data_IF_371046064681
#
_entry.id   IF_371046064681
#
_cell.length_a   1.000
_cell.length_b   1.000
_cell.length_c   1.000
_cell.angle_alpha   90.00
_cell.angle_beta   90.00
_cell.angle_gamma   90.00
#
_symmetry.space_group_name_H-M   'P 1'
#
loop_
_entity.id
_entity.type
_entity.pdbx_description
1 polymer ?
#
# COMPACT_ATOMS: atom_id res chain seq x y z
N UNK A 1 0.92 -27.53 -37.78
CA UNK A 1 0.58 -26.14 -36.48
C UNK A 1 1.66 -25.75 -35.47
N UNK A 2 2.31 -26.00 -35.12
CA UNK A 2 3.03 -26.12 -33.64
C UNK A 2 2.64 -25.40 -33.07
N UNK A 3 1.57 -25.65 -31.99
CA UNK A 3 1.75 -24.90 -30.48
C UNK A 3 2.50 -24.72 -30.14
N UNK A 4 2.56 -23.45 -30.26
CA UNK A 4 3.71 -22.78 -29.61
C UNK A 4 3.94 -22.70 -28.05
N UNK A 5 4.64 -23.56 -27.28
CA UNK A 5 4.30 -23.60 -25.65
C UNK A 5 4.42 -22.68 -24.73
N UNK A 6 2.61 -22.56 -24.13
CA UNK A 6 2.85 -21.40 -22.80
C UNK A 6 4.38 -21.79 -22.18
N UNK A 7 4.76 -20.42 -22.28
CA UNK A 7 6.01 -20.26 -21.18
C UNK A 7 5.63 -21.17 -19.76
N UNK A 8 6.49 -21.79 -19.19
CA UNK A 8 6.06 -22.30 -17.55
C UNK A 8 6.21 -20.89 -16.94
N UNK A 9 4.92 -20.67 -15.84
CA UNK A 9 4.93 -19.54 -14.83
C UNK A 9 6.22 -19.14 -14.34
N UNK A 10 6.61 -17.98 -14.96
CA UNK A 10 7.82 -17.83 -14.08
C UNK A 10 7.79 -17.61 -12.75
N UNK A 11 8.25 -18.27 -11.89
CA UNK A 11 8.27 -17.84 -10.03
C UNK A 11 8.42 -16.74 -9.93
N UNK A 12 7.55 -16.22 -8.75
CA UNK A 12 7.57 -14.51 -8.38
C UNK A 12 8.88 -14.37 -7.92
N UNK A 13 9.81 -13.59 -8.50
CA UNK A 13 10.74 -13.21 -8.06
C UNK A 13 10.25 -11.59 -7.41
N UNK A 14 10.09 -11.27 -6.20
CA UNK A 14 9.96 -10.02 -5.84
C UNK A 14 10.64 -9.23 -5.73
N UNK A 15 12.20 -8.79 -5.59
CA UNK A 15 13.25 -7.96 -5.90
C UNK A 15 13.34 -7.97 -7.31
N UNK A 16 13.38 -8.74 -8.09
CA UNK A 16 13.53 -8.70 -9.65
C UNK A 16 11.98 -8.00 -10.39
N UNK A 17 11.05 -8.34 -9.94
CA UNK A 17 9.43 -7.89 -10.52
C UNK A 17 9.68 -6.33 -10.24
N UNK A 18 9.56 -6.04 -8.95
CA UNK A 18 9.57 -4.44 -8.15
C UNK A 18 10.62 -3.83 -8.99
N UNK A 19 12.12 -3.76 -8.91
CA UNK A 19 13.34 -3.25 -9.59
C UNK A 19 12.84 -3.31 -11.32
N UNK A 20 12.68 -4.31 -12.14
CA UNK A 20 11.64 -3.75 -13.43
C UNK A 20 11.04 -2.80 -13.81
N UNK A 21 10.05 -3.59 -13.10
CA UNK A 21 8.62 -2.07 -13.00
C UNK A 21 9.14 -0.57 -12.18
N UNK A 22 10.33 -0.77 -11.20
CA UNK A 22 10.77 0.78 -10.76
C UNK A 22 11.50 1.43 -11.86
N UNK A 23 12.30 0.61 -12.83
CA UNK A 23 13.47 1.01 -14.20
C UNK A 23 12.21 1.20 -14.68
N UNK A 24 11.18 0.99 -15.19
CA UNK A 24 10.25 1.31 -16.42
C UNK A 24 10.00 2.92 -16.01
N UNK A 25 9.20 2.53 -14.47
CA UNK A 25 8.44 3.84 -14.43
C UNK A 25 8.36 4.88 -13.28
N UNK A 26 9.23 4.55 -12.42
CA UNK A 26 9.84 5.11 -11.16
C UNK A 26 10.08 6.84 -11.46
N UNK A 27 10.39 6.93 -12.70
CA UNK A 27 11.10 8.03 -13.10
C UNK A 27 10.54 9.51 -14.15
N UNK A 28 9.24 8.48 -14.14
CA UNK A 28 8.50 9.13 -15.29
C UNK A 28 7.21 9.94 -14.54
N UNK A 29 6.76 11.21 -14.99
CA UNK A 29 6.06 12.10 -14.38
C UNK A 29 5.87 12.11 -12.48
N UNK A 30 5.19 11.57 -11.67
CA UNK A 30 4.72 11.60 -10.38
C UNK A 30 5.40 10.26 -9.82
N UNK A 31 6.05 9.44 -10.32
CA UNK A 31 6.24 8.07 -10.50
C UNK A 31 4.90 7.10 -10.04
N UNK A 32 3.96 7.19 -10.19
CA UNK A 32 2.79 6.76 -9.50
C UNK A 32 2.56 5.30 -10.73
N UNK A 33 2.99 5.28 -11.64
CA UNK A 33 2.65 4.21 -12.46
C UNK A 33 3.80 3.01 -11.61
N UNK A 34 4.59 3.37 -11.40
CA UNK A 34 5.19 2.23 -10.80
C UNK A 34 4.75 1.61 -9.43
N UNK A 35 3.86 2.97 -8.93
CA UNK A 35 3.51 2.30 -7.46
C UNK A 35 1.79 2.07 -7.08
N UNK A 36 1.63 2.77 -8.26
CA UNK A 36 -0.12 2.53 -8.37
C UNK A 36 -0.29 1.07 -9.12
N UNK A 37 -1.48 1.46 -10.20
CA UNK A 37 -1.39 0.87 -11.27
C UNK A 37 -0.95 0.48 -12.88
N UNK A 38 -0.14 -1.00 -12.50
CA UNK A 38 0.68 -0.72 -13.75
C UNK A 38 -0.02 -0.26 -15.07
N UNK A 39 0.45 0.23 -16.01
CA UNK A 39 -0.22 0.05 -17.60
C UNK A 39 -1.40 0.98 -17.47
N UNK A 40 -1.77 1.91 -16.17
CA UNK A 40 -2.90 2.67 -16.41
C UNK A 40 -2.54 4.34 -16.70
N UNK A 41 -3.52 4.68 -17.76
CA UNK A 41 -3.09 6.12 -18.15
C UNK A 41 -2.63 6.77 -15.98
N UNK A 42 -2.17 7.98 -16.54
CA UNK A 42 -1.28 8.83 -15.08
C UNK A 42 -2.69 9.46 -14.47
N UNK A 43 -3.59 9.97 -15.25
CA UNK A 43 -4.92 10.12 -14.63
C UNK A 43 -5.68 9.46 -13.43
N UNK A 44 -5.87 8.03 -14.06
CA UNK A 44 -6.44 6.86 -13.02
C UNK A 44 -5.01 6.53 -12.07
N UNK A 45 -3.85 6.94 -11.96
CA UNK A 45 -3.19 6.69 -11.00
C UNK A 45 -2.91 8.19 -10.23
N UNK A 46 -3.53 9.33 -10.82
CA UNK A 46 -3.98 10.43 -9.88
C UNK A 46 -4.78 9.97 -9.33
N UNK A 47 -5.93 9.52 -9.78
CA UNK A 47 -7.03 9.31 -8.75
C UNK A 47 -7.46 8.35 -7.74
N UNK A 48 -6.02 7.25 -8.05
CA UNK A 48 -6.00 6.12 -6.86
C UNK A 48 -5.18 6.77 -6.13
N UNK A 49 -4.32 7.75 -5.98
CA UNK A 49 -3.46 8.79 -4.98
C UNK A 49 -4.55 9.28 -4.11
N UNK A 50 -5.54 10.13 -4.46
CA UNK A 50 -6.18 10.89 -4.25
C UNK A 50 -7.30 10.05 -3.11
N UNK A 51 -7.45 9.37 -3.83
CA UNK A 51 -8.58 8.52 -2.93
C UNK A 51 -7.86 7.82 -2.16
N UNK A 52 -6.42 7.00 -1.67
CA UNK A 52 -5.71 6.81 -0.81
C UNK A 52 -5.57 8.05 0.26
N UNK A 53 -5.20 9.20 -0.73
CA UNK A 53 -4.90 10.85 0.65
C UNK A 53 -5.89 10.56 1.47
N UNK A 54 -7.41 11.01 0.58
CA UNK A 54 -8.75 10.85 1.36
C UNK A 54 -8.96 10.03 2.31
N UNK A 55 -8.88 8.33 2.10
CA UNK A 55 -9.09 7.81 3.03
C UNK A 55 -8.00 7.53 4.36
N UNK A 56 -6.69 7.85 4.21
CA UNK A 56 -5.70 8.12 5.12
C UNK A 56 -5.43 9.45 6.00
N UNK A 57 -6.10 10.73 5.11
CA UNK A 57 -5.54 11.91 5.80
C UNK A 57 -5.70 11.98 7.29
N UNK A 58 -7.03 11.35 7.76
CA UNK A 58 -7.40 11.36 9.61
C UNK A 58 -6.49 10.54 10.30
N UNK A 59 -5.61 9.43 9.46
CA UNK A 59 -4.87 8.70 10.01
C UNK A 59 -3.18 8.81 10.14
N UNK A 60 -3.11 10.06 8.86
CA UNK A 60 -1.85 10.54 8.90
C UNK A 60 -1.77 11.68 9.54
N UNK A 61 -2.22 12.26 10.79
CA UNK A 61 -1.56 13.31 11.05
C UNK A 61 -0.51 13.13 11.83
N UNK A 62 0.13 13.80 11.93
CA UNK A 62 1.65 13.83 12.46
C UNK A 62 1.88 15.53 12.49
N UNK A 63 2.59 15.74 14.11
CA UNK A 63 3.57 16.80 14.68
C UNK A 63 5.10 16.11 13.89
N UNK A 64 5.91 17.54 14.05
CA UNK A 64 7.22 18.00 14.12
C UNK A 64 8.01 16.71 14.69
N UNK A 65 8.54 16.35 14.25
CA UNK A 65 9.60 15.44 15.55
C UNK A 65 8.93 13.89 15.44
N UNK A 66 7.59 14.04 14.59
CA UNK A 66 7.24 11.96 14.61
C UNK A 66 7.80 11.27 14.26
N UNK A 67 8.02 10.28 14.66
CA UNK A 67 8.75 9.18 13.65
C UNK A 67 8.09 8.44 13.02
N UNK A 68 8.13 8.22 11.80
CA UNK A 68 7.35 7.27 11.03
C UNK A 68 8.42 6.71 10.17
N UNK A 69 8.11 5.11 9.77
CA UNK A 69 8.55 4.17 9.01
C UNK A 69 7.54 4.13 7.93
N UNK A 70 7.62 3.91 7.34
CA UNK A 70 7.09 3.88 5.74
C UNK A 70 7.96 3.00 4.37
N UNK A 71 6.65 1.81 4.87
CA UNK A 71 7.26 0.09 4.61
C UNK A 71 6.54 -0.10 3.04
N UNK A 72 7.39 -0.19 2.25
CA UNK A 72 7.19 -0.28 0.51
C UNK A 72 7.11 0.79 0.14
N UNK A 73 7.87 1.85 0.80
CA UNK A 73 8.03 3.14 0.25
C UNK A 73 7.74 3.73 -1.16
N UNK A 74 8.58 2.95 -1.98
CA UNK A 74 8.18 2.76 -3.48
C UNK A 74 9.31 4.40 -3.70
N UNK A 75 8.52 5.31 -4.51
CA UNK A 75 9.06 6.68 -5.03
C UNK A 75 8.72 8.06 -4.02
N UNK A 76 8.83 7.31 -2.96
CA UNK A 76 8.54 8.36 -1.30
C UNK A 76 7.58 9.25 -0.88
N UNK A 77 6.32 8.53 -1.83
CA UNK A 77 5.40 9.92 -2.18
C UNK A 77 4.71 9.82 -0.55
N UNK A 78 4.70 8.83 0.05
CA UNK A 78 4.19 9.14 1.34
C UNK A 78 4.95 9.75 2.45
N UNK A 79 6.58 9.29 2.27
CA UNK A 79 7.41 9.67 3.08
C UNK A 79 7.47 10.99 3.04
N UNK A 80 7.49 11.60 1.98
CA UNK A 80 7.68 13.49 1.48
C UNK A 80 6.49 13.98 1.85
N UNK A 81 5.39 13.40 1.74
CA UNK A 81 4.35 14.04 2.08
C UNK A 81 4.77 14.27 3.75
N UNK A 82 4.77 13.34 4.48
CA UNK A 82 4.63 13.62 5.84
C UNK A 82 6.13 13.90 6.78
N UNK A 83 7.39 14.15 5.89
CA UNK A 83 8.35 14.90 5.93
C UNK A 83 8.09 16.51 5.69
N UNK A 84 7.29 16.73 4.69
CA UNK A 84 6.80 18.43 4.34
C UNK A 84 5.82 18.74 6.26
N UNK A 85 5.31 17.85 6.89
CA UNK A 85 4.37 18.44 7.74
C UNK A 85 5.55 17.98 9.12
N UNK A 86 7.04 18.04 8.97
CA UNK A 86 7.93 18.15 9.90
C UNK A 86 8.14 16.88 10.95
N UNK A 87 7.32 15.35 10.13
CA UNK A 87 8.08 14.14 10.82
C UNK A 87 9.60 13.79 10.10
N UNK A 88 9.74 13.10 11.05
CA UNK A 88 10.98 12.22 10.71
C UNK A 88 11.12 10.62 9.75
N UNK A 89 10.98 10.59 9.08
CA UNK A 89 10.69 9.28 7.99
C UNK A 89 11.89 8.90 7.36
N UNK A 90 11.53 6.86 8.25
CA UNK A 90 12.30 6.16 7.77
C UNK A 90 11.72 5.31 6.51
N UNK A 91 11.97 5.48 5.69
CA UNK A 91 11.30 4.64 4.24
C UNK A 91 12.39 3.50 3.77
N UNK A 92 11.38 2.55 3.77
CA UNK A 92 12.36 0.95 3.34
C UNK A 92 11.16 0.50 2.03
N UNK A 93 11.81 0.51 1.20
CA UNK A 93 11.52 -0.48 -0.45
C UNK A 93 12.65 -1.53 -0.84
N UNK A 94 11.97 -2.52 -1.42
CA UNK A 94 12.99 -3.89 -2.02
C UNK A 94 13.86 -3.43 -3.21
N UNK A 95 13.30 -2.06 -4.14
CA UNK A 95 13.83 -1.87 -5.31
C UNK A 95 14.86 -0.92 -5.14
N UNK A 96 16.34 -0.90 -5.23
CA UNK A 96 17.37 0.37 -5.45
C UNK A 96 16.79 1.50 -5.85
N UNK A 97 16.26 1.32 -7.39
CA UNK A 97 15.77 2.10 -8.15
C UNK A 97 14.82 3.40 -7.44
N UNK A 98 13.55 2.37 -6.41
CA UNK A 98 12.25 3.52 -6.14
C UNK A 98 13.35 4.12 -4.98
N UNK A 99 14.41 3.66 -4.50
CA UNK A 99 14.91 4.32 -3.11
C UNK A 99 15.65 5.21 -3.59
N UNK A 100 16.72 4.98 -4.93
CA UNK A 100 17.05 6.20 -5.45
C UNK A 100 15.93 7.36 -5.83
N UNK A 101 14.83 7.30 -6.65
CA UNK A 101 13.60 8.08 -6.62
C UNK A 101 13.42 8.69 -5.52
N UNK A 102 13.44 8.08 -4.97
CA UNK A 102 12.75 9.06 -3.49
C UNK A 102 13.29 9.24 -2.99
N UNK A 103 14.87 9.20 -2.71
CA UNK A 103 16.09 10.16 -2.28
C UNK A 103 16.05 11.12 -2.93
N UNK A 104 16.22 11.08 -4.63
CA UNK A 104 16.08 12.51 -5.63
C UNK A 104 14.72 13.31 -5.17
N UNK A 105 13.45 12.95 -5.09
CA UNK A 105 12.48 13.63 -4.92
C UNK A 105 12.66 14.15 -3.88
N UNK A 106 12.74 13.74 -2.74
CA UNK A 106 12.67 14.11 -1.20
C UNK A 106 13.71 15.28 -1.46
N UNK A 107 15.11 15.23 -1.96
CA UNK A 107 15.90 15.86 -2.15
C UNK A 107 15.45 17.51 -3.20
N UNK A 108 14.91 17.10 -4.16
CA UNK A 108 14.27 18.35 -5.26
C UNK A 108 12.77 18.84 -4.29
N UNK A 109 12.39 18.26 -3.28
CA UNK A 109 11.17 19.00 -2.50
C UNK A 109 11.31 19.63 -1.55
N UNK A 110 12.72 19.68 -0.85
CA UNK A 110 13.49 20.53 0.10
C UNK A 110 13.44 19.46 1.45
N UNK A 111 12.82 18.27 1.73
CA UNK A 111 12.45 17.21 2.39
C UNK A 111 13.53 16.50 2.91
N UNK A 112 14.73 16.47 2.50
CA UNK A 112 15.49 15.30 2.11
C UNK A 112 16.53 15.09 3.44
N UNK A 113 16.32 16.60 4.26
CA UNK A 113 17.20 15.65 5.57
C UNK A 113 16.16 15.16 6.41
N UNK A 114 14.70 15.29 6.30
CA UNK A 114 13.86 14.54 6.93
C UNK A 114 13.41 13.39 6.33
N UNK A 115 14.58 13.01 5.82
CA UNK A 115 13.88 11.37 4.76
C UNK A 115 15.30 10.94 4.39
N UNK A 116 15.31 9.20 5.73
CA UNK A 116 15.90 7.98 5.29
C UNK A 116 15.63 7.15 4.62
N UNK A 117 16.20 6.32 3.38
CA UNK A 117 15.50 5.71 2.58
C UNK A 117 16.51 4.88 2.38
N UNK A 118 15.99 3.42 2.70
CA UNK A 118 16.62 2.10 2.72
C UNK A 118 15.95 1.09 1.62
N UNK A 119 17.50 0.31 1.40
CA UNK A 119 16.86 -1.07 0.42
C UNK A 119 16.78 -2.25 1.55
N UNK A 120 15.28 -2.64 1.50
CA UNK A 120 15.68 -3.92 2.89
C UNK A 120 13.98 -4.12 2.02
N UNK A 121 14.29 -5.59 2.35
CA UNK A 121 13.30 -6.82 2.25
C UNK A 121 12.47 -7.04 3.97
N UNK A 122 11.25 -6.44 3.69
CA UNK A 122 10.10 -6.18 4.53
C UNK A 122 9.90 -8.03 5.59
N UNK A 123 9.79 -8.77 5.02
CA UNK A 123 9.80 -10.46 5.54
C UNK A 123 11.44 -10.25 6.61
N UNK A 124 12.32 -8.96 6.09
CA UNK A 124 13.57 -9.37 6.99
C UNK A 124 13.76 -7.85 7.70
N UNK A 125 13.04 -7.26 7.86
CA UNK A 125 12.94 -5.85 8.53
C UNK A 125 14.05 -5.63 9.32
N UNK A 126 15.21 -4.62 9.14
CA UNK A 126 16.28 -4.66 9.55
C UNK A 126 16.61 -3.20 10.21
N UNK A 127 15.38 -2.85 10.59
CA UNK A 127 15.34 -1.35 11.11
C UNK A 127 16.01 -1.01 12.47
N UNK A 128 16.24 -0.25 13.11
CA UNK A 128 16.68 -0.15 15.00
C UNK A 128 15.57 1.18 14.88
N UNK A 129 15.33 1.32 16.31
CA UNK A 129 14.40 2.37 16.92
C UNK A 129 13.35 1.56 16.74
N UNK A 130 12.22 2.90 17.64
CA UNK A 130 10.75 2.61 17.34
C UNK A 130 10.03 3.80 16.61
N UNK A 131 9.06 3.67 15.88
CA UNK A 131 8.51 4.68 15.32
C UNK A 131 6.85 4.76 16.26
N UNK A 132 6.68 6.29 16.00
CA UNK A 132 5.31 6.78 16.54
C UNK A 132 4.49 6.20 15.12
N UNK A 133 4.89 5.98 13.69
CA UNK A 133 3.77 5.61 13.29
C UNK A 133 4.73 4.78 12.33
N UNK A 134 3.84 2.99 11.73
CA UNK A 134 4.24 2.79 10.80
C UNK A 134 2.97 3.12 9.82
N UNK A 135 3.68 2.98 8.72
CA UNK A 135 2.79 3.13 7.35
C UNK A 135 3.11 2.59 6.58
N UNK A 136 2.00 1.25 5.95
CA UNK A 136 2.05 0.66 4.76
C UNK A 136 0.98 0.66 3.52
N UNK A 137 0.90 0.88 2.29
CA UNK A 137 0.35 1.06 1.50
C UNK A 137 0.72 0.30 0.29
N UNK A 138 -0.72 -0.50 -0.37
CA UNK A 138 -0.93 -1.42 -0.80
C UNK A 138 0.67 -2.43 -1.33
N UNK A 139 0.99 -2.72 0.43
CA UNK A 139 2.43 -3.65 0.45
C UNK A 139 2.51 -5.19 0.88
N UNK A 140 1.48 -5.47 1.39
CA UNK A 140 1.59 -6.73 2.47
C UNK A 140 0.37 -7.72 1.12
N UNK A 141 -0.45 -7.58 0.52
CA UNK A 141 -0.98 -8.07 -0.82
C UNK A 141 0.11 -8.17 -1.76
N UNK A 142 1.06 -7.84 -1.76
CA UNK A 142 2.29 -8.50 -2.66
C UNK A 142 3.62 -9.25 -2.00
N UNK A 143 2.92 -9.66 -0.55
CA UNK A 143 4.28 -10.84 -0.04
C UNK A 143 3.24 -11.93 0.11
N UNK A 144 3.48 -13.11 -0.72
CA UNK A 144 2.59 -14.09 -1.25
C UNK A 144 2.88 -15.28 -0.49
N UNK A 145 3.82 -15.40 0.17
CA UNK A 145 4.26 -16.36 1.21
C UNK A 145 3.83 -16.07 2.69
N UNK A 146 2.75 -17.22 3.73
CA UNK A 146 2.23 -16.64 4.46
C UNK A 146 3.04 -16.54 5.55
N UNK A 147 4.27 -17.23 5.51
CA UNK A 147 5.35 -17.13 6.82
C UNK A 147 6.41 -16.11 6.56
N UNK A 148 6.66 -15.29 5.57
CA UNK A 148 7.27 -13.94 4.85
C UNK A 148 6.11 -12.90 5.31
N UNK A 149 5.01 -12.86 4.88
CA UNK A 149 4.11 -12.56 5.49
C UNK A 149 3.90 -12.35 7.00
N UNK A 150 3.82 -13.09 7.69
CA UNK A 150 3.88 -13.18 9.33
C UNK A 150 4.97 -12.11 9.84
N UNK A 151 6.14 -12.89 9.17
CA UNK A 151 7.28 -12.27 9.70
C UNK A 151 7.75 -10.62 9.22
N UNK A 152 6.90 -9.86 7.86
CA UNK A 152 6.77 -8.60 7.74
C UNK A 152 5.92 -7.69 8.99
N UNK A 153 4.86 -8.70 9.06
CA UNK A 153 3.76 -7.95 9.80
C UNK A 153 4.75 -7.37 11.61
N UNK A 154 5.29 -8.94 11.88
CA UNK A 154 6.34 -9.08 13.13
C UNK A 154 6.83 -8.08 13.20
N UNK A 155 7.57 -7.87 12.11
CA UNK A 155 9.05 -6.67 12.55
C UNK A 155 8.58 -5.85 12.13
N UNK A 156 7.26 -5.03 11.90
CA UNK A 156 6.62 -4.26 11.83
C UNK A 156 6.45 -3.88 13.23
N UNK A 157 5.69 -4.84 13.46
CA UNK A 157 4.91 -4.71 15.33
C UNK A 157 5.94 -4.40 16.08
N UNK A 158 6.89 -5.12 16.33
CA UNK A 158 8.09 -5.01 17.09
C UNK A 158 9.14 -3.28 16.88
N UNK A 159 8.94 -2.65 15.80
CA UNK A 159 9.11 -1.36 15.41
C UNK A 159 8.16 -0.71 15.76
N UNK A 160 6.86 -0.77 16.61
CA UNK A 160 5.97 -0.02 17.13
C UNK A 160 6.62 1.05 18.43
N UNK A 161 6.25 1.94 18.79
CA UNK A 161 6.53 2.78 20.27
C UNK A 161 5.44 1.84 20.82
N UNK A 162 5.32 2.05 22.05
CA UNK A 162 4.17 1.81 22.84
C UNK A 162 2.97 2.55 22.86
N UNK A 163 3.10 4.10 22.47
CA UNK A 163 1.69 4.88 22.08
C UNK A 163 1.77 4.89 20.74
N UNK A 164 2.45 4.14 19.82
CA UNK A 164 2.00 4.11 18.37
C UNK A 164 1.37 3.61 17.59
N UNK A 165 1.17 3.65 16.62
CA UNK A 165 0.27 3.94 15.44
C UNK A 165 0.70 2.96 13.97
N UNK A 166 0.17 1.50 13.88
CA UNK A 166 0.34 1.37 12.68
C UNK A 166 -0.93 1.40 11.66
N UNK A 167 -1.03 2.01 10.56
CA UNK A 167 -1.70 2.19 9.60
C UNK A 167 -1.44 1.36 8.52
N UNK A 168 -2.19 0.45 7.92
CA UNK A 168 -2.16 -0.34 6.84
C UNK A 168 -3.05 -0.13 5.89
N UNK A 169 -3.44 0.33 4.42
CA UNK A 169 -3.94 0.37 3.14
C UNK A 169 -3.63 -0.98 3.06
N UNK A 170 -5.08 -2.14 2.57
CA UNK A 170 -4.93 -3.33 1.49
C UNK A 170 -6.00 -3.63 0.90
N UNK A 171 -5.37 -4.50 0.34
CA UNK A 171 -6.67 -4.95 -0.66
C UNK A 171 -7.39 -6.07 0.27
N UNK A 172 -8.40 -5.75 0.43
CA UNK A 172 -9.12 -6.70 1.80
C UNK A 172 -11.02 -6.65 1.54
N UNK A 173 -11.14 -7.43 0.55
CA UNK A 173 -12.49 -7.68 0.24
C UNK A 173 -13.09 -8.37 1.74
N UNK A 174 -14.78 -7.93 1.72
CA UNK A 174 -15.28 -8.86 2.81
C UNK A 174 -15.62 -10.16 2.64
N UNK A 175 -16.21 -10.53 1.40
CA UNK A 175 -16.51 -11.53 0.65
C UNK A 175 -15.03 -12.14 -0.39
N UNK A 176 -14.55 -13.51 -0.43
CA UNK A 176 -13.76 -13.64 -1.70
C UNK A 176 -14.12 -13.07 -2.42
N UNK A 177 -13.23 -12.70 -3.39
CA UNK A 177 -13.23 -12.39 -4.61
C UNK A 177 -12.56 -13.30 -5.64
N UNK A 178 -13.79 -13.63 -6.31
CA UNK A 178 -12.67 -14.87 -7.42
C UNK A 178 -11.85 -13.96 -8.55
N UNK A 179 -11.19 -13.09 -8.22
CA UNK A 179 -10.28 -12.40 -8.60
C UNK A 179 -8.94 -11.96 -8.26
N UNK A 180 -7.94 -12.36 -8.57
CA UNK A 180 -7.15 -11.89 -8.13
C UNK A 180 -5.61 -12.69 -7.78
N UNK A 181 -5.91 -14.10 -7.64
CA UNK A 181 -4.60 -14.53 -7.38
C UNK A 181 -3.37 -14.39 -8.62
N UNK A 182 -2.65 -13.40 -8.90
CA UNK A 182 -2.03 -13.24 -10.34
C UNK A 182 -0.68 -13.48 -9.55
N UNK A 183 0.63 -13.74 -9.70
CA UNK A 183 1.73 -14.50 -9.71
C UNK A 183 2.60 -13.31 -8.47
N UNK A 184 2.02 -11.79 -8.57
CA UNK A 184 2.26 -10.83 -7.73
C UNK A 184 1.87 -10.08 -6.68
N UNK A 185 0.34 -10.66 -6.81
CA UNK A 185 -0.89 -9.78 -6.02
C UNK A 185 -1.65 -11.40 -5.51
N UNK A 186 -2.12 -11.63 -4.04
CA UNK A 186 -3.23 -11.75 -3.64
C UNK A 186 -3.76 -10.47 -2.67
N UNK A 187 -5.26 -10.19 -2.71
CA UNK A 187 -6.26 -9.95 -2.13
C UNK A 187 -6.43 -11.18 -1.25
N UNK A 188 -6.39 -10.73 0.44
CA UNK A 188 -7.11 -11.35 1.51
C UNK A 188 -7.79 -10.87 2.01
N UNK A 189 -8.62 -12.01 2.31
CA UNK A 189 -9.71 -11.31 2.65
C UNK A 189 -9.77 -10.65 4.23
N UNK A 190 -10.72 -9.87 4.87
CA UNK A 190 -10.27 -9.00 5.97
C UNK A 190 -10.01 -9.59 7.32
N UNK A 191 -10.92 -10.52 7.44
CA UNK A 191 -10.83 -11.89 8.91
C UNK A 191 -9.36 -12.41 8.64
N UNK A 192 -9.18 -12.81 7.83
CA UNK A 192 -7.36 -13.17 7.12
C UNK A 192 -6.32 -12.17 7.93
N UNK A 193 -6.40 -10.90 7.52
CA UNK A 193 -5.59 -10.05 7.86
C UNK A 193 -5.86 -9.79 9.48
N UNK A 194 -7.54 -9.51 10.10
CA UNK A 194 -7.64 -9.51 11.69
C UNK A 194 -6.96 -10.39 12.21
N UNK A 195 -7.18 -11.31 11.87
CA UNK A 195 -6.44 -12.77 12.98
C UNK A 195 -4.92 -12.60 12.53
N UNK A 196 -4.30 -12.31 11.28
CA UNK A 196 -2.73 -12.28 11.34
C UNK A 196 -2.27 -11.06 12.13
N UNK A 197 -2.87 -9.93 12.59
CA UNK A 197 -2.43 -8.86 13.28
C UNK A 197 -2.68 -9.26 14.61
N UNK A 198 -3.81 -10.40 14.88
CA UNK A 198 -3.78 -10.55 16.39
C UNK A 198 -2.38 -11.61 16.97
N UNK A 199 -1.98 -12.27 15.94
CA UNK A 199 -1.20 -13.22 16.06
C UNK A 199 0.29 -12.65 16.35
N UNK A 200 0.24 -11.41 15.82
CA UNK A 200 1.23 -10.62 15.69
C UNK A 200 1.46 -9.42 17.01
N UNK A 201 0.34 -9.99 17.90
CA UNK A 201 0.46 -8.73 19.70
C UNK A 201 -0.66 -7.85 19.12
N UNK A 202 -0.69 -7.30 17.37
CA UNK A 202 -1.64 -6.33 17.45
C UNK A 202 -2.83 -6.13 17.58
N UNK A 203 -3.68 -5.29 18.20
CA UNK A 203 -5.54 -4.94 17.93
C UNK A 203 -5.42 -3.69 17.32
N UNK A 204 -6.84 -3.99 16.51
CA UNK A 204 -7.32 -3.08 15.42
C UNK A 204 -7.96 -1.85 16.90
N UNK A 205 -7.76 -0.79 16.36
CA UNK A 205 -8.05 0.23 17.00
C UNK A 205 -9.25 1.05 15.83
N UNK A 206 -9.31 1.13 14.65
CA UNK A 206 -10.27 1.21 13.77
C UNK A 206 -10.21 0.66 12.29
N UNK A 207 -11.56 0.23 11.96
CA UNK A 207 -11.27 -0.42 10.17
C UNK A 207 -12.12 0.87 9.55
N UNK A 208 -11.66 1.04 8.06
CA UNK A 208 -12.52 1.88 6.92
C UNK A 208 -12.16 1.63 6.10
N UNK A 209 -12.78 1.92 4.95
CA UNK A 209 -12.89 1.51 3.37
C UNK A 209 -12.50 2.52 2.61
N UNK A 210 -12.35 1.98 1.51
CA UNK A 210 -11.95 3.10 0.93
C UNK A 210 -12.18 3.37 -0.69
N UNK A 211 -12.66 2.46 -1.36
CA UNK A 211 -13.29 2.24 -2.77
C UNK A 211 -14.58 1.71 -2.52
N UNK A 212 -15.76 2.05 -2.34
CA UNK A 212 -16.83 1.06 -1.91
C UNK A 212 -18.01 1.26 -3.43
N UNK A 213 -17.22 1.90 -4.08
CA UNK A 213 -17.69 2.29 -5.80
C UNK A 213 -17.25 1.41 -6.65
N UNK A 214 -17.22 -0.18 -6.83
CA UNK A 214 -16.95 -0.85 -7.74
C UNK A 214 -16.96 -0.90 -9.22
N UNK A 215 -17.67 0.74 -9.69
CA UNK A 215 -17.79 0.60 -11.12
C UNK A 215 -16.63 0.33 -11.97
N UNK A 216 -15.51 0.90 -11.48
CA UNK A 216 -13.64 1.16 -12.00
C UNK A 216 -13.89 -1.14 -12.25
N UNK A 217 -13.83 -1.24 -11.07
CA UNK A 217 -13.37 -2.75 -10.95
C UNK A 217 -14.43 -3.88 -11.84
N UNK A 218 -15.76 -3.29 -11.70
CA UNK A 218 -16.43 -3.98 -12.42
C UNK A 218 -16.50 -3.57 -14.42
N UNK A 219 -16.37 -2.60 -14.69
CA UNK A 219 -15.34 -2.20 -16.21
C UNK A 219 -14.40 -2.72 -16.34
N UNK A 220 -13.43 -2.60 -15.50
CA UNK A 220 -12.07 -2.83 -16.21
C UNK A 220 -11.53 -4.28 -17.50
N UNK A 221 -12.31 -5.36 -17.06
CA UNK A 221 -12.63 -6.38 -17.45
C UNK A 221 -12.85 -6.66 -19.05
N UNK A 222 -13.55 -5.54 -19.19
CA UNK A 222 -14.58 -5.26 -20.57
C UNK A 222 -13.68 -4.15 -21.64
N UNK A 223 -13.31 -3.54 -20.66
CA UNK A 223 -12.11 -2.33 -21.46
C UNK A 223 -11.29 -3.50 -22.76
N UNK A 224 -10.97 -3.68 -22.08
CA UNK A 224 -9.96 -4.58 -23.47
C UNK A 224 -10.48 -4.86 -24.36
N UNK A 225 -11.59 -5.26 -24.63
CA UNK A 225 -12.47 -5.72 -26.04
C UNK A 225 -13.06 -4.22 -26.77
N UNK A 226 -13.43 -3.61 -26.10
CA UNK A 226 -13.75 -1.82 -26.31
C UNK A 226 -12.97 -1.43 -27.64
N UNK A 227 -13.15 -1.05 -28.53
CA UNK A 227 -12.50 0.24 -28.78
C UNK A 227 -11.67 1.12 -28.18
N UNK A 228 -10.39 1.50 -28.29
CA UNK A 228 -9.29 2.68 -27.52
C UNK A 228 -10.09 4.04 -27.03
N UNK A 229 -10.52 4.67 -27.82
CA UNK A 229 -11.57 5.69 -27.74
C UNK A 229 -12.78 5.30 -26.52
N UNK A 230 -13.54 4.78 -26.91
CA UNK A 230 -14.66 4.03 -26.55
C UNK A 230 -13.94 3.62 -24.60
N UNK A 231 -12.96 2.67 -24.67
CA UNK A 231 -12.85 2.61 -23.16
C UNK A 231 -11.89 3.59 -22.79
N UNK A 232 -11.51 4.48 -23.10
CA UNK A 232 -10.67 5.32 -22.28
C UNK A 232 -11.30 6.26 -21.56
N UNK A 233 -12.78 7.15 -23.03
CA UNK A 233 -13.88 7.76 -22.71
C UNK A 233 -14.52 7.34 -21.19
N UNK A 234 -15.04 6.08 -21.07
CA UNK A 234 -15.83 5.32 -19.96
C UNK A 234 -14.78 5.05 -18.90
N UNK A 235 -13.57 5.24 -18.84
CA UNK A 235 -12.42 5.12 -17.96
C UNK A 235 -12.78 6.63 -17.03
N UNK A 236 -12.27 7.22 -17.95
CA UNK A 236 -12.86 8.06 -17.45
C UNK A 236 -14.02 8.85 -16.69
N UNK A 237 -14.95 8.77 -17.43
CA UNK A 237 -16.29 9.05 -17.04
C UNK A 237 -16.61 8.37 -15.73
N UNK A 238 -15.84 7.13 -15.54
CA UNK A 238 -16.17 6.24 -14.26
C UNK A 238 -15.18 6.78 -12.92
N UNK A 239 -13.90 6.77 -13.73
CA UNK A 239 -13.30 7.60 -12.40
C UNK A 239 -13.39 8.83 -11.99
N UNK A 240 -14.22 9.68 -12.40
CA UNK A 240 -15.19 10.60 -11.98
C UNK A 240 -16.09 10.80 -11.56
N UNK A 241 -16.92 9.77 -11.79
CA UNK A 241 -18.46 9.46 -10.92
C UNK A 241 -17.59 8.81 -9.67
N UNK A 242 -16.56 7.82 -9.63
CA UNK A 242 -16.11 7.04 -8.44
C UNK A 242 -15.69 8.23 -7.25
N UNK A 243 -14.90 9.18 -7.56
CA UNK A 243 -14.00 9.72 -6.70
C UNK A 243 -14.98 10.59 -5.56
N UNK A 244 -16.35 11.21 -6.03
CA UNK A 244 -17.23 11.90 -5.23
C UNK A 244 -17.65 11.16 -4.26
N UNK A 245 -18.33 9.64 -5.02
CA UNK A 245 -18.72 8.60 -3.98
C UNK A 245 -17.45 7.99 -3.25
N UNK A 246 -16.49 8.14 -2.89
CA UNK A 246 -15.57 7.35 -2.38
C UNK A 246 -15.35 8.01 -1.29
N UNK A 247 -15.42 9.69 -1.35
CA UNK A 247 -14.89 10.80 -0.89
C UNK A 247 -16.23 10.63 0.33
N UNK A 248 -17.55 10.48 0.27
CA UNK A 248 -18.61 10.72 0.91
C UNK A 248 -18.78 9.68 1.55
N UNK A 249 -18.77 8.53 0.85
CA UNK A 249 -19.22 7.14 1.56
C UNK A 249 -18.19 6.42 1.90
N UNK A 250 -17.11 6.61 1.47
CA UNK A 250 -16.13 5.08 1.16
C UNK A 250 -15.55 4.76 3.03
N UNK A 251 -15.48 5.50 3.62
CA UNK A 251 -15.25 5.54 5.13
C UNK A 251 -16.04 4.36 5.94
N UNK A 252 -17.55 4.76 5.24
CA UNK A 252 -18.82 3.72 6.22
C UNK A 252 -19.17 2.76 5.45
N UNK A 253 -18.83 2.57 3.89
CA UNK A 253 -18.79 1.52 3.30
C UNK A 253 -17.74 0.31 3.44
N UNK A 254 -17.34 -0.29 4.64
CA UNK A 254 -16.27 -0.87 4.68
C UNK A 254 -17.00 -2.24 4.22
N UNK A 255 -17.56 -2.77 3.99
CA UNK A 255 -18.77 -4.47 3.71
C UNK A 255 -18.30 -4.21 2.03
N UNK A 256 -18.54 -3.12 1.44
CA UNK A 256 -18.79 -2.72 -0.08
C UNK A 256 -17.26 -2.67 -0.52
N UNK A 257 -16.29 -2.40 0.00
CA UNK A 257 -15.07 -1.80 0.01
C UNK A 257 -14.00 -2.93 -0.92
N UNK A 258 -12.90 -2.90 -1.66
CA UNK A 258 -12.27 -3.11 -2.26
C UNK A 258 -11.01 -3.23 -1.12
N UNK A 259 -10.38 -2.56 -1.06
CA UNK A 259 -9.71 -1.82 -0.29
C UNK A 259 -10.38 -1.43 1.44
N UNK A 260 -9.09 -2.13 2.29
CA UNK A 260 -9.47 -1.43 3.91
C UNK A 260 -8.47 -0.64 4.57
N UNK A 261 -8.53 0.47 5.36
CA UNK A 261 -7.61 1.12 6.17
C UNK A 261 -7.81 -0.11 7.44
N UNK A 262 -6.56 -0.11 7.86
CA UNK A 262 -6.20 -0.71 9.14
C UNK A 262 -5.85 0.25 10.26
N UNK A 263 -6.06 0.04 10.89
CA UNK A 263 -5.59 0.99 12.34
C UNK A 263 -5.01 0.76 13.53
N UNK A 264 -3.98 0.12 14.22
CA UNK A 264 -3.47 -1.07 14.42
C UNK A 264 -2.21 -0.40 15.86
N UNK A 265 -3.15 -1.06 16.80
CA UNK A 265 -2.01 -0.68 18.11
C UNK A 265 -1.31 -1.59 18.47
N UNK A 266 -0.35 -1.82 19.35
CA UNK A 266 0.33 -2.73 19.94
C UNK A 266 -0.71 -3.18 20.99
N UNK A 267 -1.07 -4.49 21.31
CA UNK A 267 -1.50 -4.73 22.25
C UNK A 267 -1.35 -4.89 23.81
N UNK A 268 -1.97 -3.95 24.52
CA UNK A 268 -1.19 -3.67 25.99
C UNK A 268 -1.13 -5.14 26.71
N UNK A 269 -0.31 -5.97 27.13
CA UNK A 269 -0.41 -7.31 27.98
C UNK A 269 -1.06 -6.85 28.97
N UNK A 270 -2.29 -7.45 29.21
CA UNK A 270 -2.77 -6.92 30.76
C UNK A 270 -1.85 -7.35 32.03
N UNK A 271 -1.42 -6.87 32.66
CA UNK A 271 -1.18 -6.78 33.84
C UNK A 271 -2.10 -8.01 34.44
N UNK A 272 -1.57 -9.11 34.72
CA UNK A 272 -2.60 -10.45 35.21
C UNK A 272 -2.10 -9.44 36.76
N UNK A 273 -3.05 -8.91 37.32
CA UNK A 273 -3.18 -8.96 38.78
C UNK A 273 -3.22 -10.46 39.26
N UNK A 274 -2.07 -10.46 39.76
CA UNK A 274 -2.38 -12.45 40.66
C UNK A 274 -3.85 -11.81 41.67
N UNK A 275 -4.37 -13.09 41.68
CA UNK A 275 -5.32 -13.07 42.80
C UNK A 275 -4.73 -13.89 43.95
#
# INVERSE_FOLDING_TARGET
>A
MTVRGIPAPQLYHPSAYWEDRAQRFAGEGAGLAAVCAYGMPEFYNRAIHLEQRLALRRWLDVKPGTRVLDVGCGVGRWSRLLAARGAQVTGVDLSPTMIAQAQRRAAAEGVGARCQFRVQDLSQLQIEGQFDLVLGVTVLQHILDPQLLRAAVRGMAARLAPAGRMVLLEAAPATPADRCDSTVFQARRRDVYLELFRDCALQLRALTGVDPAPLRMRLLPHLRTLPRIVSMSLLVLTTALSLPVDALFGRRAVKQSWHAVFVLEQKIGGTEYGR
#
